data_IF_389659784561
#
_entry.id   IF_389659784561
#
_cell.length_a   1.000
_cell.length_b   1.000
_cell.length_c   1.000
_cell.angle_alpha   90.00
_cell.angle_beta   90.00
_cell.angle_gamma   90.00
#
_symmetry.space_group_name_H-M   'P 1'
#
loop_
_entity.id
_entity.type
_entity.pdbx_description
1 polymer ?
#
# COMPACT_ATOMS: atom_id res chain seq x y z
N UNK A 1 17.10 10.89 -22.51
CA UNK A 1 18.44 10.15 -21.86
C UNK A 1 18.37 11.19 -20.25
N UNK A 2 18.40 9.87 -19.83
CA UNK A 2 18.20 10.34 -18.04
C UNK A 2 18.94 10.89 -17.32
N UNK A 3 18.99 12.19 -16.25
CA UNK A 3 19.96 12.63 -15.99
C UNK A 3 20.54 12.03 -14.34
N UNK A 4 21.52 11.34 -14.28
CA UNK A 4 21.89 10.50 -13.34
C UNK A 4 22.56 11.25 -12.07
N UNK A 5 22.62 12.13 -12.68
CA UNK A 5 23.49 13.13 -11.52
C UNK A 5 21.83 13.84 -10.34
N UNK A 6 20.73 14.28 -11.35
CA UNK A 6 19.85 14.65 -10.75
C UNK A 6 18.87 13.75 -9.74
N UNK A 7 18.83 12.38 -10.38
CA UNK A 7 18.26 11.53 -9.14
C UNK A 7 19.25 11.34 -8.13
N UNK A 8 20.82 11.22 -8.51
CA UNK A 8 21.28 10.76 -6.95
C UNK A 8 21.17 12.08 -6.60
N UNK A 9 21.26 13.77 -6.64
CA UNK A 9 20.69 14.24 -6.07
C UNK A 9 19.26 13.90 -5.04
N UNK A 10 17.99 13.78 -5.71
CA UNK A 10 16.71 13.53 -5.16
C UNK A 10 17.17 12.57 -4.73
N UNK A 11 17.98 11.04 -4.53
CA UNK A 11 17.91 10.11 -3.49
C UNK A 11 18.66 10.48 -2.54
N UNK A 12 19.75 11.54 -2.14
CA UNK A 12 20.19 12.36 -1.04
C UNK A 12 19.59 12.83 -0.22
N UNK A 13 18.27 13.74 -0.73
CA UNK A 13 17.55 14.57 -0.33
C UNK A 13 16.52 13.59 0.68
N UNK A 14 16.05 12.61 -0.64
CA UNK A 14 15.15 11.70 0.43
C UNK A 14 16.09 10.75 1.42
N UNK A 15 16.97 10.51 1.73
CA UNK A 15 17.92 9.74 2.53
C UNK A 15 17.99 11.05 3.63
N UNK A 16 18.11 12.14 3.26
CA UNK A 16 18.29 13.49 4.81
C UNK A 16 16.72 13.58 5.36
N UNK A 17 15.98 13.84 4.09
CA UNK A 17 14.66 13.21 5.03
C UNK A 17 14.16 12.20 5.98
N UNK A 18 14.59 11.08 5.53
CA UNK A 18 14.11 9.63 5.85
C UNK A 18 15.23 9.26 7.18
N UNK A 19 17.03 10.22 7.56
CA UNK A 19 17.11 10.34 8.65
C UNK A 19 16.46 11.74 9.58
N UNK A 20 16.17 12.54 8.75
CA UNK A 20 15.30 13.97 9.51
C UNK A 20 13.79 13.14 10.48
N UNK A 21 13.30 12.14 10.06
CA UNK A 21 12.46 11.85 10.48
C UNK A 21 12.87 10.37 11.40
N UNK A 22 14.07 10.22 11.75
CA UNK A 22 14.02 9.13 12.53
C UNK A 22 14.05 7.76 12.00
N UNK A 23 13.29 7.72 10.47
CA UNK A 23 12.92 6.41 9.49
C UNK A 23 14.17 5.46 9.74
N UNK A 24 15.32 6.27 9.74
CA UNK A 24 16.59 5.09 9.66
C UNK A 24 17.76 5.41 11.08
N UNK A 25 18.39 4.64 11.85
CA UNK A 25 19.07 4.61 13.11
C UNK A 25 20.33 4.63 12.28
N UNK A 26 21.45 5.33 12.84
CA UNK A 26 22.54 5.33 12.21
C UNK A 26 22.86 4.94 10.53
N UNK A 27 23.19 3.84 9.82
CA UNK A 27 23.42 3.31 8.88
C UNK A 27 22.56 2.67 8.17
N UNK A 28 21.30 2.54 8.74
CA UNK A 28 20.22 1.66 8.34
C UNK A 28 19.52 2.06 6.97
N UNK A 29 18.32 1.57 6.33
CA UNK A 29 18.08 1.66 5.11
C UNK A 29 18.60 1.49 4.05
N UNK A 30 18.26 1.75 2.56
CA UNK A 30 18.78 2.19 1.54
C UNK A 30 17.19 2.60 0.27
N UNK A 31 18.23 2.73 -0.61
CA UNK A 31 17.10 3.44 -1.42
C UNK A 31 17.71 3.09 -3.10
N UNK A 32 16.90 2.65 -4.23
CA UNK A 32 17.30 2.42 -5.06
C UNK A 32 16.78 3.04 -6.18
N UNK A 33 17.13 3.50 -7.20
CA UNK A 33 16.45 4.19 -8.44
C UNK A 33 16.98 3.50 -9.77
N UNK A 34 15.95 2.88 -10.62
CA UNK A 34 16.14 2.21 -12.08
C UNK A 34 16.13 3.38 -13.02
N UNK A 35 17.52 3.55 -13.64
CA UNK A 35 17.61 4.38 -14.77
C UNK A 35 17.36 4.34 -15.81
N UNK A 36 17.79 2.36 -16.15
CA UNK A 36 17.65 1.89 -17.95
C UNK A 36 16.76 0.84 -17.90
N UNK A 37 16.98 -0.19 -18.29
CA UNK A 37 16.46 -1.67 -18.01
C UNK A 37 17.48 -2.40 -17.60
N UNK A 38 18.95 -2.01 -17.37
CA UNK A 38 19.85 -3.08 -17.23
C UNK A 38 20.62 -2.50 -16.18
N UNK A 39 19.89 -0.75 -15.77
CA UNK A 39 20.73 -0.27 -14.36
C UNK A 39 20.18 0.45 -13.51
N UNK A 40 20.90 -0.04 -12.03
CA UNK A 40 20.00 0.61 -10.96
C UNK A 40 21.03 1.71 -10.03
N UNK A 41 20.95 3.33 -9.92
CA UNK A 41 21.57 3.85 -9.04
C UNK A 41 20.90 2.74 -7.38
N UNK A 42 22.01 2.56 -6.55
CA UNK A 42 22.39 2.60 -5.33
C UNK A 42 22.69 3.04 -4.08
N UNK A 43 22.19 3.41 -2.83
CA UNK A 43 22.76 3.66 -2.08
C UNK A 43 23.54 2.39 -1.80
N UNK A 44 25.10 3.16 -0.73
CA UNK A 44 26.11 2.08 0.39
C UNK A 44 26.06 1.72 1.35
N UNK A 45 26.04 0.48 1.33
CA UNK A 45 25.76 -0.08 2.30
C UNK A 45 26.72 0.65 4.17
N UNK A 46 26.20 0.43 5.20
CA UNK A 46 27.13 0.93 6.27
C UNK A 46 27.26 2.81 6.07
N UNK A 47 26.14 3.05 5.06
CA UNK A 47 26.64 4.71 5.10
C UNK A 47 25.38 5.28 5.85
N UNK A 48 25.16 6.41 6.19
CA UNK A 48 24.16 6.92 6.86
C UNK A 48 23.45 7.96 5.80
N UNK A 49 22.07 7.66 5.71
CA UNK A 49 21.33 8.00 4.22
C UNK A 49 21.45 9.35 4.48
N UNK A 50 21.35 10.25 5.78
CA UNK A 50 21.07 11.64 6.34
C UNK A 50 22.94 12.29 5.64
N UNK A 51 23.86 11.81 5.79
CA UNK A 51 24.75 12.18 4.83
C UNK A 51 25.82 11.70 3.58
N UNK A 52 24.46 11.23 2.92
CA UNK A 52 24.69 10.41 1.29
C UNK A 52 25.20 11.90 0.59
N UNK A 53 26.16 11.78 -0.07
CA UNK A 53 26.40 12.67 -1.26
C UNK A 53 26.09 12.07 -2.90
N UNK A 54 26.17 12.78 -3.78
CA UNK A 54 25.74 12.07 -5.17
C UNK A 54 27.01 10.85 -5.59
N UNK A 55 28.34 11.04 -5.25
CA UNK A 55 29.28 10.10 -5.60
C UNK A 55 29.44 9.42 -4.64
N UNK A 56 28.53 9.06 -3.61
CA UNK A 56 28.65 7.77 -2.84
C UNK A 56 27.47 6.41 -3.24
N UNK A 57 26.46 7.19 -4.16
CA UNK A 57 25.69 6.09 -4.65
C UNK A 57 26.30 5.33 -6.01
N UNK A 58 25.96 4.31 -5.72
CA UNK A 58 26.78 2.96 -6.65
C UNK A 58 25.54 3.06 -8.30
N UNK A 59 26.47 2.50 -9.23
CA UNK A 59 25.53 1.59 -10.21
C UNK A 59 25.64 0.12 -10.39
N UNK A 60 24.63 -0.58 -10.23
CA UNK A 60 24.14 -1.89 -10.08
C UNK A 60 23.60 -2.24 -11.28
N UNK A 61 23.71 -3.50 -11.89
CA UNK A 61 23.26 -4.38 -13.03
C UNK A 61 21.50 -5.36 -12.04
N UNK A 62 20.74 -5.32 -12.85
CA UNK A 62 19.77 -6.41 -12.43
C UNK A 62 19.85 -7.52 -11.89
N UNK A 63 21.24 -8.05 -11.51
CA UNK A 63 21.51 -9.46 -10.93
C UNK A 63 21.88 -8.99 -9.74
N UNK A 64 22.59 -7.29 -9.37
CA UNK A 64 23.17 -6.89 -8.07
C UNK A 64 24.65 -6.47 -7.90
N UNK A 65 25.10 -7.02 -8.73
CA UNK A 65 26.30 -6.57 -9.21
C UNK A 65 26.71 -5.24 -9.57
N UNK A 66 27.60 -4.73 -8.52
CA UNK A 66 28.01 -3.32 -8.89
C UNK A 66 29.41 -3.21 -10.01
N UNK A 67 28.60 -2.44 -11.24
CA UNK A 67 29.19 -2.32 -12.05
C UNK A 67 30.04 -0.38 -12.34
N UNK A 68 29.75 0.19 -11.01
CA UNK A 68 29.90 1.56 -10.99
C UNK A 68 29.94 2.08 -9.98
N UNK A 69 30.93 2.89 -9.00
CA UNK A 69 30.62 3.62 -8.21
C UNK A 69 32.09 3.56 -7.09
N UNK A 70 32.09 4.55 -6.03
CA UNK A 70 33.67 3.90 -4.81
C UNK A 70 33.21 3.03 -3.80
N UNK A 71 31.49 3.42 -3.07
CA UNK A 71 31.21 2.98 -2.03
C UNK A 71 30.35 1.38 -2.62
N UNK A 72 30.69 0.70 -1.96
CA UNK A 72 30.11 -0.81 -1.86
C UNK A 72 28.47 -0.87 -1.67
N UNK A 73 27.77 -1.45 -2.44
CA UNK A 73 26.67 -1.04 -2.71
C UNK A 73 25.51 -1.84 -1.29
N UNK A 74 24.32 -1.50 -0.91
CA UNK A 74 23.41 -2.19 -0.09
C UNK A 74 23.46 -4.12 -0.37
N UNK A 75 23.55 -4.08 0.89
CA UNK A 75 23.49 -6.11 1.18
C UNK A 75 21.85 -6.03 0.64
N UNK A 76 20.94 -5.11 0.71
CA UNK A 76 19.59 -5.55 0.53
C UNK A 76 19.19 -4.99 -0.76
N UNK A 77 20.06 -5.19 -2.03
CA UNK A 77 19.62 -4.21 -3.00
C UNK A 77 18.83 -5.77 -3.85
N UNK A 78 19.15 -6.38 -3.87
CA UNK A 78 18.33 -7.64 -4.05
C UNK A 78 16.84 -7.62 -3.55
N UNK A 79 16.56 -7.49 -2.57
CA UNK A 79 14.79 -6.88 -2.53
C UNK A 79 14.12 -5.85 -3.35
N UNK A 80 15.09 -4.88 -3.74
CA UNK A 80 14.69 -4.06 -4.24
C UNK A 80 14.43 -4.57 -6.22
N UNK A 81 15.64 -5.23 -6.52
CA UNK A 81 15.60 -5.55 -7.70
C UNK A 81 14.33 -7.07 -8.09
N UNK A 82 14.07 -7.61 -7.01
CA UNK A 82 12.83 -8.16 -7.25
C UNK A 82 11.51 -7.51 -7.51
N UNK A 83 11.16 -6.38 -6.55
CA UNK A 83 10.32 -5.37 -7.50
C UNK A 83 10.27 -5.11 -8.71
N UNK A 84 11.44 -4.78 -9.13
CA UNK A 84 12.30 -4.09 -10.28
C UNK A 84 11.39 -5.20 -11.44
N UNK A 85 11.69 -6.66 -11.19
CA UNK A 85 11.59 -7.63 -12.39
C UNK A 85 10.00 -7.39 -12.58
N UNK A 86 8.91 -7.56 -11.79
CA UNK A 86 7.86 -8.30 -11.34
C UNK A 86 7.25 -6.56 -12.04
N UNK A 87 7.64 -5.52 -11.80
CA UNK A 87 7.10 -4.28 -12.34
C UNK A 87 7.68 -3.00 -13.00
N UNK A 88 7.21 -3.19 -13.94
CA UNK A 88 8.33 -1.79 -15.15
C UNK A 88 7.90 -0.85 -14.96
N UNK A 89 6.45 -0.44 -14.56
CA UNK A 89 6.53 1.07 -14.00
C UNK A 89 7.06 1.67 -13.11
N UNK A 90 7.60 0.78 -12.16
CA UNK A 90 8.27 0.82 -10.75
C UNK A 90 9.82 1.57 -11.43
N UNK A 91 10.21 2.58 -11.08
CA UNK A 91 11.35 3.64 -10.84
C UNK A 91 12.36 4.01 -9.66
N UNK A 92 11.57 3.72 -8.42
CA UNK A 92 11.88 3.50 -7.08
C UNK A 92 11.52 2.55 -6.42
N UNK A 93 12.63 2.27 -5.37
CA UNK A 93 12.65 1.82 -4.52
C UNK A 93 13.01 2.37 -2.74
N UNK A 94 12.45 2.22 -1.54
CA UNK A 94 12.84 2.89 -0.40
C UNK A 94 12.71 1.64 0.67
N UNK A 95 13.75 1.35 1.19
CA UNK A 95 12.97 0.50 2.49
C UNK A 95 13.86 1.20 3.80
N UNK A 96 12.79 1.24 4.69
CA UNK A 96 13.53 1.64 6.13
C UNK A 96 12.54 1.30 6.95
N UNK A 97 12.98 1.70 7.97
CA UNK A 97 12.67 0.84 9.54
C UNK A 97 12.01 2.36 10.65
N UNK A 98 10.91 2.64 9.83
CA UNK A 98 9.90 4.20 10.85
C UNK A 98 9.04 3.32 11.91
N UNK A 99 9.32 3.83 12.75
CA UNK A 99 9.73 3.71 14.15
C UNK A 99 8.38 2.76 14.45
N UNK A 100 6.77 3.57 13.90
CA UNK A 100 5.59 3.13 14.46
C UNK A 100 5.31 1.86 13.46
N UNK A 101 5.47 2.00 12.15
CA UNK A 101 5.39 0.63 11.05
C UNK A 101 6.04 -0.20 11.34
N UNK A 102 7.11 -0.28 12.22
CA UNK A 102 8.11 -1.22 12.72
C UNK A 102 7.35 -1.96 13.88
N UNK A 103 6.86 -0.78 14.94
CA UNK A 103 6.08 -2.05 15.71
C UNK A 103 4.89 -2.48 15.70
N UNK A 104 3.93 -2.44 14.41
CA UNK A 104 2.96 -3.85 13.74
C UNK A 104 4.21 -4.80 13.26
N UNK A 105 5.10 -4.76 12.41
CA UNK A 105 6.28 -5.79 12.14
C UNK A 105 6.46 -6.55 13.00
N UNK A 106 6.98 -6.04 14.51
CA UNK A 106 7.44 -6.86 15.74
C UNK A 106 6.02 -7.34 15.90
N UNK A 107 5.04 -6.73 16.14
CA UNK A 107 4.01 -6.88 16.93
C UNK A 107 3.11 -8.18 16.10
N UNK A 108 2.88 -8.34 14.82
CA UNK A 108 2.83 -8.88 14.00
C UNK A 108 1.49 -9.08 13.94
N UNK A 109 0.58 -7.53 14.22
CA UNK A 109 -0.64 -6.73 14.12
C UNK A 109 -0.97 -6.77 12.53
N UNK A 110 -1.48 -6.75 11.93
CA UNK A 110 -2.24 -6.68 10.88
C UNK A 110 -2.80 -4.92 10.84
N UNK A 111 -2.19 -4.10 9.94
CA UNK A 111 -2.88 -2.69 10.10
C UNK A 111 -4.64 -2.37 9.52
N UNK A 112 -5.39 -1.70 10.66
CA UNK A 112 -6.47 -1.92 10.24
C UNK A 112 -6.71 -0.67 9.00
N UNK A 113 -7.77 -1.36 8.37
CA UNK A 113 -8.51 -0.31 7.73
C UNK A 113 -9.79 0.29 7.23
N UNK A 114 -10.14 0.95 6.52
CA UNK A 114 -11.35 1.38 6.88
C UNK A 114 -11.38 2.69 8.17
N UNK A 115 -10.56 3.81 7.75
CA UNK A 115 -10.55 4.83 9.32
C UNK A 115 -9.87 5.93 8.42
N UNK A 116 -8.51 6.15 7.74
CA UNK A 116 -8.48 7.38 7.50
C UNK A 116 -8.93 7.25 5.83
N UNK A 117 -9.22 8.51 4.99
CA UNK A 117 -9.83 8.71 3.56
C UNK A 117 -8.06 8.18 3.25
N UNK A 118 -7.20 9.02 3.29
CA UNK A 118 -5.87 9.25 2.54
C UNK A 118 -5.45 8.09 2.76
N UNK A 119 -5.30 6.74 3.91
CA UNK A 119 -4.59 5.73 3.44
C UNK A 119 -5.19 4.63 2.63
N UNK A 120 -6.67 4.87 2.58
CA UNK A 120 -7.49 4.36 1.65
C UNK A 120 -7.39 4.21 0.41
N UNK A 121 -7.32 5.80 -0.11
CA UNK A 121 -7.04 6.25 -1.32
C UNK A 121 -5.48 6.01 -1.72
N UNK A 122 -4.65 6.07 -1.17
CA UNK A 122 -3.58 6.14 -1.38
C UNK A 122 -2.29 4.81 -1.11
N UNK A 123 -3.07 4.05 -0.16
CA UNK A 123 -2.19 2.85 -0.12
C UNK A 123 -3.09 1.98 -0.39
N UNK A 124 -4.18 1.58 0.39
CA UNK A 124 -5.08 0.58 0.85
C UNK A 124 -4.45 -0.62 1.70
N UNK A 125 -4.70 -2.02 1.54
CA UNK A 125 -4.30 -2.65 2.22
C UNK A 125 -2.45 -3.05 2.02
N UNK A 126 -2.22 -3.24 3.51
CA UNK A 126 -0.94 -3.43 3.66
C UNK A 126 -0.31 -4.64 4.46
N UNK A 127 0.38 -5.46 3.35
CA UNK A 127 0.88 -6.50 3.85
C UNK A 127 2.07 -6.76 4.85
N UNK A 128 1.98 -7.59 5.91
CA UNK A 128 2.76 -7.89 6.58
C UNK A 128 3.59 -9.40 5.59
N UNK A 129 5.42 -9.62 5.38
CA UNK A 129 5.58 -10.52 5.15
C UNK A 129 6.15 -11.76 6.16
N UNK A 130 6.55 -12.90 5.68
CA UNK A 130 7.26 -13.59 6.51
C UNK A 130 8.38 -13.44 7.32
N UNK A 131 9.00 -13.58 8.44
CA UNK A 131 10.33 -13.50 7.92
C UNK A 131 11.35 -14.20 7.21
N UNK A 132 12.40 -13.26 6.67
CA UNK A 132 13.50 -14.26 6.85
C UNK A 132 14.62 -13.52 7.05
N UNK A 133 15.97 -13.92 6.60
CA UNK A 133 16.86 -13.46 7.25
C UNK A 133 17.34 -12.24 6.38
N UNK A 134 17.61 -10.89 6.49
CA UNK A 134 18.20 -9.67 5.40
C UNK A 134 19.23 -9.83 4.53
N UNK A 135 19.38 -9.45 3.55
CA UNK A 135 20.27 -9.86 2.37
C UNK A 135 20.44 -10.71 1.51
N UNK A 136 19.78 -11.93 2.03
CA UNK A 136 19.97 -12.86 0.61
C UNK A 136 18.59 -13.20 -0.33
N UNK A 137 18.02 -13.81 -1.07
CA UNK A 137 17.76 -14.14 -2.12
C UNK A 137 16.40 -14.58 -1.35
N UNK A 138 16.24 -15.72 -0.48
CA UNK A 138 15.29 -15.58 0.15
C UNK A 138 14.66 -14.78 1.10
N UNK A 139 15.12 -13.87 1.14
CA UNK A 139 14.56 -12.52 2.02
C UNK A 139 14.05 -11.60 0.75
N UNK A 140 14.62 -11.45 0.01
CA UNK A 140 13.72 -11.12 -1.15
C UNK A 140 12.66 -11.68 -1.95
N UNK A 141 12.97 -13.05 -1.59
CA UNK A 141 11.37 -13.86 -2.36
C UNK A 141 10.45 -13.84 -1.41
N UNK A 142 10.17 -12.84 -0.41
CA UNK A 142 9.19 -13.04 1.00
C UNK A 142 8.58 -12.07 0.15
N UNK A 143 8.51 -11.13 -0.78
CA UNK A 143 7.83 -9.70 -1.11
C UNK A 143 6.91 -10.55 -2.43
N UNK A 144 7.62 -11.62 -3.11
CA UNK A 144 6.99 -11.90 -4.24
C UNK A 144 5.54 -11.28 -4.56
N UNK A 145 4.97 -12.32 -3.22
CA UNK A 145 3.18 -12.57 -3.63
C UNK A 145 2.78 -11.65 -3.45
N UNK A 146 3.11 -10.23 -3.03
CA UNK A 146 2.34 -8.89 -2.44
C UNK A 146 2.39 -7.89 -3.75
N UNK A 147 3.74 -7.63 -4.60
CA UNK A 147 4.45 -7.06 -5.43
C UNK A 147 3.45 -5.98 -6.47
N UNK A 148 2.17 -7.22 -6.73
CA UNK A 148 1.33 -6.64 -8.00
C UNK A 148 -0.08 -5.73 -7.27
N UNK A 149 -0.30 -5.89 -5.53
CA UNK A 149 -1.53 -5.81 -5.08
C UNK A 149 -0.72 -4.58 -3.77
N UNK A 150 0.15 -4.25 -3.91
CA UNK A 150 0.02 -2.90 -3.13
C UNK A 150 1.40 -2.06 -3.34
N UNK A 151 1.56 -1.17 -2.88
CA UNK A 151 3.28 0.14 -3.12
C UNK A 151 3.68 0.08 -1.82
N UNK A 152 3.57 -0.67 -0.83
CA UNK A 152 4.11 -0.52 0.51
C UNK A 152 3.91 -2.02 1.49
N UNK A 153 5.08 -2.78 2.13
CA UNK A 153 4.76 -3.65 2.44
C UNK A 153 5.42 -3.49 3.93
N UNK A 154 4.87 -4.24 4.86
CA UNK A 154 5.74 -4.37 6.46
C UNK A 154 6.55 -5.79 5.83
N UNK A 155 7.81 -5.47 6.66
CA UNK A 155 8.99 -6.55 7.04
C UNK A 155 8.65 -6.97 8.15
N UNK A 156 8.18 -8.00 8.84
CA UNK A 156 8.33 -9.18 9.67
C UNK A 156 9.88 -8.53 10.51
N UNK A 157 9.49 -8.24 11.40
CA UNK A 157 10.63 -7.91 12.78
C UNK A 157 11.45 -7.09 12.10
N UNK A 158 11.66 -6.31 11.27
CA UNK A 158 12.40 -5.74 10.46
C UNK A 158 11.55 -3.94 10.06
N UNK A 159 11.16 -3.76 8.93
CA UNK A 159 10.89 -2.42 8.71
C UNK A 159 9.88 -2.45 7.83
N UNK A 160 10.50 -1.83 6.65
CA UNK A 160 8.93 -0.96 5.71
C UNK A 160 9.67 -1.47 4.33
N UNK A 161 9.06 -1.36 2.70
CA UNK A 161 9.86 -1.33 1.35
C UNK A 161 8.55 -1.06 0.91
N UNK A 162 8.90 0.34 0.06
CA UNK A 162 7.91 1.14 -0.51
C UNK A 162 8.54 1.34 -1.76
N UNK A 163 7.91 1.40 -2.76
CA UNK A 163 7.93 1.48 -4.40
C UNK A 163 7.17 2.41 -4.79
N UNK A 164 7.58 3.02 -6.27
CA UNK A 164 6.91 4.11 -7.07
C UNK A 164 7.63 4.23 -7.98
N UNK A 165 6.80 5.47 -9.21
CA UNK A 165 7.51 5.84 -10.27
C UNK A 165 8.75 6.83 -10.28
N UNK A 166 8.61 7.02 -8.81
CA UNK A 166 9.96 8.26 -8.35
C UNK A 166 10.31 7.96 -7.23
N UNK A 167 11.82 8.59 -6.55
CA UNK A 167 11.73 8.52 -5.05
C UNK A 167 11.09 9.23 -4.57
N UNK A 168 10.53 10.34 -4.97
CA UNK A 168 9.71 11.04 -4.12
C UNK A 168 8.10 10.23 -3.57
N UNK A 169 7.62 9.69 -4.53
CA UNK A 169 6.47 8.41 -4.25
C UNK A 169 6.92 7.10 -3.13
N UNK A 170 8.06 6.88 -3.74
CA UNK A 170 8.67 5.65 -3.33
C UNK A 170 8.60 6.01 -1.31
N UNK A 171 9.22 7.05 -1.78
CA UNK A 171 9.14 7.78 -0.15
C UNK A 171 7.78 8.08 0.91
N UNK A 172 6.69 8.66 0.09
CA UNK A 172 5.62 9.10 0.55
C UNK A 172 4.82 8.03 1.32
N UNK A 173 5.13 6.87 0.40
CA UNK A 173 4.21 5.61 1.11
C UNK A 173 4.88 5.11 2.47
N UNK A 174 6.23 5.32 2.76
CA UNK A 174 6.56 4.84 3.77
C UNK A 174 6.37 5.85 5.42
N UNK A 175 5.95 7.27 4.36
CA UNK A 175 5.77 8.24 5.14
C UNK A 175 4.07 8.20 5.64
N UNK A 176 3.45 8.15 4.99
CA UNK A 176 1.88 8.06 5.12
C UNK A 176 1.68 6.76 5.73
N UNK A 177 2.29 5.76 5.51
CA UNK A 177 2.22 4.28 6.62
C UNK A 177 2.78 4.66 7.67
N UNK A 178 3.80 5.29 7.96
CA UNK A 178 4.57 5.30 9.76
C UNK A 178 3.36 6.44 10.32
N UNK A 179 3.23 7.26 9.51
CA UNK A 179 2.12 8.65 9.98
C UNK A 179 0.77 7.56 11.11
N UNK A 180 0.51 6.49 9.59
CA UNK A 180 -0.84 6.20 10.16
C UNK A 180 -0.62 5.34 11.26
N UNK A 181 -0.03 4.54 11.07
CA UNK A 181 0.64 3.68 12.18
C UNK A 181 0.78 4.10 13.67
N UNK A 182 0.94 5.40 13.75
CA UNK A 182 1.03 6.41 15.06
C UNK A 182 -0.23 7.25 15.75
N UNK A 183 -1.24 7.32 14.69
CA UNK A 183 -2.49 7.71 14.30
C UNK A 183 -2.92 6.25 15.49
N UNK A 184 -2.82 5.32 15.05
CA UNK A 184 -3.80 4.25 15.27
C UNK A 184 -3.22 3.60 16.29
N UNK A 185 -2.66 3.96 16.64
CA UNK A 185 -1.61 3.66 18.03
C UNK A 185 -1.81 4.88 19.43
N UNK A 186 -1.73 5.78 18.99
CA UNK A 186 -2.45 6.71 19.13
C UNK A 186 -4.31 7.03 19.88
N UNK A 187 -4.73 6.15 18.66
CA UNK A 187 -6.51 6.67 18.98
C UNK A 187 -7.09 5.04 19.93
N UNK A 188 -6.00 4.61 20.02
CA UNK A 188 -6.00 3.20 20.82
C UNK A 188 -5.86 3.87 22.56
N UNK A 189 -4.30 4.47 22.90
CA UNK A 189 -4.57 5.23 23.82
C UNK A 189 -6.24 5.80 24.37
N UNK A 190 -6.51 6.75 22.99
CA UNK A 190 -7.60 7.59 23.80
C UNK A 190 -9.03 6.67 23.86
N UNK A 191 -9.00 5.21 23.51
CA UNK A 191 -9.97 4.65 23.80
C UNK A 191 -10.54 3.94 22.61
N UNK A 192 -9.89 3.39 21.50
CA UNK A 192 -10.08 3.04 20.30
C UNK A 192 -10.23 3.40 18.86
N UNK A 193 -10.51 2.59 17.93
CA UNK A 193 -10.29 3.35 16.70
C UNK A 193 -11.92 3.04 16.48
N UNK A 194 -12.73 4.58 15.57
CA UNK A 194 -13.69 4.57 14.72
C UNK A 194 -13.71 4.12 13.41
N UNK A 195 -14.28 2.84 12.37
CA UNK A 195 -14.19 2.86 11.21
C UNK A 195 -15.26 3.85 10.69
N UNK A 196 -14.98 3.43 9.45
CA UNK A 196 -15.60 4.61 8.68
C UNK A 196 -16.69 3.14 7.92
N UNK A 197 -18.02 3.62 7.92
CA UNK A 197 -18.89 2.73 7.05
C UNK A 197 -18.83 2.34 5.37
N UNK A 198 -19.35 1.08 5.13
CA UNK A 198 -18.91 0.68 3.68
C UNK A 198 -19.52 1.69 2.80
N UNK A 199 -20.19 2.28 3.25
CA UNK A 199 -20.57 3.58 1.83
C UNK A 199 -19.50 3.84 1.87
N UNK A 200 -18.97 4.97 2.39
CA UNK A 200 -17.98 5.77 2.65
C UNK A 200 -16.44 4.88 2.18
N UNK A 201 -16.23 3.62 2.82
CA UNK A 201 -15.16 3.37 2.12
C UNK A 201 -15.20 2.77 0.86
N UNK A 202 -16.75 2.63 0.19
CA UNK A 202 -16.59 2.23 -1.28
C UNK A 202 -16.35 3.50 -2.28
N UNK A 203 -16.79 4.82 -1.50
CA UNK A 203 -17.00 6.00 -2.19
C UNK A 203 -15.45 6.45 -2.31
N UNK A 204 -14.47 6.05 -1.46
CA UNK A 204 -13.22 6.08 -0.67
C UNK A 204 -12.11 5.45 -2.12
N UNK A 205 -13.03 4.07 -2.15
CA UNK A 205 -12.54 3.00 -3.56
C UNK A 205 -12.76 3.61 -5.04
N UNK A 206 -14.37 4.42 -5.09
CA UNK A 206 -14.02 4.76 -6.50
C UNK A 206 -13.08 6.07 -6.81
N UNK A 207 -13.07 6.88 -5.56
CA UNK A 207 -12.18 8.17 -5.31
C UNK A 207 -10.95 8.11 -6.00
N UNK A 208 -10.31 6.83 -5.23
CA UNK A 208 -8.95 6.19 -5.63
C UNK A 208 -9.17 5.35 -7.28
N UNK A 209 -9.77 4.61 -7.78
CA UNK A 209 -9.72 4.59 -9.26
C UNK A 209 -10.00 6.00 -10.20
N UNK A 210 -10.73 6.93 -9.45
CA UNK A 210 -10.39 7.87 -10.46
C UNK A 210 -9.67 8.88 -10.84
N UNK A 211 -8.88 8.61 -9.45
CA UNK A 211 -7.17 9.66 -9.45
C UNK A 211 -6.46 8.65 -10.18
N UNK A 212 -6.63 7.05 -10.44
CA UNK A 212 -5.70 6.38 -10.91
C UNK A 212 -4.74 5.63 -10.37
N UNK A 213 -5.37 5.16 -9.27
CA UNK A 213 -4.58 4.35 -8.25
C UNK A 213 -5.29 2.87 -8.60
N UNK A 214 -4.53 2.01 -8.71
CA UNK A 214 -5.19 0.68 -8.73
C UNK A 214 -5.60 0.18 -7.46
N UNK A 215 -6.91 -0.84 -7.19
CA UNK A 215 -6.81 -1.32 -5.80
C UNK A 215 -7.22 -2.28 -5.94
N UNK A 216 -6.60 -4.12 -5.21
CA UNK A 216 -7.63 -5.58 -5.49
C UNK A 216 -8.49 -5.50 -5.05
N UNK A 217 -9.20 -4.60 -4.24
CA UNK A 217 -10.36 -4.30 -3.62
C UNK A 217 -11.68 -4.37 -4.76
N UNK A 218 -11.20 -3.34 -5.61
CA UNK A 218 -12.19 -3.11 -7.11
C UNK A 218 -12.11 -3.93 -7.82
N UNK A 219 -11.53 -5.17 -7.83
CA UNK A 219 -11.63 -6.13 -8.75
C UNK A 219 -12.71 -7.33 -9.19
N UNK A 220 -12.85 -7.69 -9.60
CA UNK A 220 -14.45 -8.55 -9.27
C UNK A 220 -13.68 -10.23 -8.45
N UNK A 221 -12.99 -10.32 -7.75
CA UNK A 221 -12.61 -11.38 -6.84
C UNK A 221 -12.55 -11.21 -5.44
N UNK A 222 -13.01 -9.61 -5.18
CA UNK A 222 -13.71 -8.60 -3.80
C UNK A 222 -15.05 -8.13 -3.94
N UNK A 223 -15.84 -8.26 -5.23
CA UNK A 223 -17.19 -7.25 -5.16
C UNK A 223 -18.44 -7.64 -3.89
N UNK A 224 -17.51 -9.01 -3.68
CA UNK A 224 -18.96 -9.60 -2.81
C UNK A 224 -18.25 -9.89 -0.84
N UNK A 225 -16.96 -9.26 -0.99
CA UNK A 225 -16.16 -8.91 0.28
C UNK A 225 -16.22 -7.98 1.14
N UNK A 226 -16.71 -8.02 2.43
CA UNK A 226 -16.57 -7.05 3.26
C UNK A 226 -15.72 -5.97 3.38
N UNK A 227 -15.34 -4.49 2.46
CA UNK A 227 -13.98 -3.77 2.39
C UNK A 227 -13.57 -3.53 3.60
N UNK A 228 -13.97 -3.52 4.77
CA UNK A 228 -13.63 -3.36 5.82
C UNK A 228 -12.82 -4.86 6.95
N UNK A 229 -13.47 -5.62 6.56
CA UNK A 229 -13.22 -6.97 7.43
C UNK A 229 -12.50 -8.09 6.69
N UNK A 230 -12.42 -7.68 5.21
CA UNK A 230 -11.69 -8.56 4.60
C UNK A 230 -10.33 -8.20 4.39
N UNK A 231 -9.09 -9.12 4.49
CA UNK A 231 -8.10 -8.77 4.64
C UNK A 231 -7.86 -9.28 2.95
N UNK A 232 -7.03 -8.12 2.23
CA UNK A 232 -6.68 -8.82 0.72
C UNK A 232 -5.95 -10.48 0.66
N UNK A 233 -4.54 -9.79 2.14
CA UNK A 233 -3.41 -10.56 2.39
C UNK A 233 -3.70 -11.43 3.60
N UNK A 234 -4.61 -12.11 3.78
CA UNK A 234 -5.46 -12.79 4.94
C UNK A 234 -4.40 -14.31 4.85
N UNK A 235 -4.80 -15.11 3.57
CA UNK A 235 -3.69 -16.37 3.23
C UNK A 235 -2.79 -15.72 3.60
N UNK A 236 -2.22 -15.37 3.58
CA UNK A 236 -0.79 -14.87 3.99
C UNK A 236 -0.16 -14.67 6.12
N UNK A 237 -1.37 -14.60 6.07
CA UNK A 237 -1.19 -14.34 7.79
C UNK A 237 -0.56 -15.33 8.55
N UNK A 238 -1.44 -16.89 7.94
CA UNK A 238 -0.36 -17.88 8.92
C UNK A 238 1.22 -18.42 9.15
N UNK A 239 1.43 -18.21 7.99
CA UNK A 239 3.20 -17.85 7.32
C UNK A 239 3.71 -16.88 7.99
N UNK A 240 3.15 -15.73 7.97
CA UNK A 240 3.62 -14.52 8.18
C UNK A 240 3.77 -14.07 9.86
N UNK A 241 2.86 -15.54 10.80
CA UNK A 241 2.33 -15.20 12.03
C UNK A 241 1.45 -13.82 12.06
N UNK A 242 1.13 -13.35 11.37
CA UNK A 242 0.03 -12.57 11.68
C UNK A 242 -1.28 -12.68 12.23
N UNK A 243 -1.21 -12.22 13.50
CA UNK A 243 -2.70 -12.00 14.41
C UNK A 243 -2.87 -10.70 14.86
N UNK A 244 -4.22 -10.76 14.65
CA UNK A 244 -5.15 -9.42 15.14
C UNK A 244 -5.47 -9.41 16.43
N UNK A 245 -4.77 -8.64 17.25
CA UNK A 245 -4.54 -8.68 19.25
C UNK A 245 -4.69 -7.78 19.65
N UNK A 246 -3.95 -6.07 18.68
CA UNK A 246 -3.99 -5.13 19.27
C UNK A 246 -5.86 -4.39 18.84
N UNK A 247 -5.81 -4.26 17.68
CA UNK A 247 -6.72 -3.54 16.89
C UNK A 247 -8.48 -4.61 16.61
N UNK A 248 -9.44 -4.59 17.92
CA UNK A 248 -10.52 -5.05 16.87
C UNK A 248 -10.45 -5.02 15.98
N UNK A 249 -11.08 -6.27 14.87
CA UNK A 249 -11.93 -6.45 13.45
C UNK A 249 -12.85 -5.13 13.45
N UNK A 250 -13.19 -4.44 12.53
CA UNK A 250 -13.78 -4.03 12.34
C UNK A 250 -15.66 -4.76 12.37
N UNK A 251 -16.45 -3.92 12.62
CA UNK A 251 -18.02 -5.36 12.91
C UNK A 251 -18.12 -5.79 11.58
N UNK A 252 -18.70 -6.55 11.07
CA UNK A 252 -19.40 -7.40 10.07
C UNK A 252 -20.18 -6.44 9.64
N UNK A 253 -20.09 -6.07 8.92
CA UNK A 253 -21.34 -5.04 8.31
C UNK A 253 -22.55 -5.78 7.64
N UNK A 254 -23.53 -5.51 7.96
CA UNK A 254 -24.79 -6.47 7.06
C UNK A 254 -24.28 -5.96 5.84
N UNK A 255 -25.08 -7.02 5.07
CA UNK A 255 -24.79 -6.76 3.33
C UNK A 255 -25.94 -5.81 3.17
N UNK A 256 -24.77 -4.86 2.20
CA UNK A 256 -25.96 -3.66 1.60
C UNK A 256 -26.86 -4.04 1.23
N UNK A 257 -28.60 -3.86 1.75
CA UNK A 257 -29.71 -3.65 1.28
C UNK A 257 -29.52 -3.15 -0.25
N UNK A 258 -29.46 -3.97 -1.35
CA UNK A 258 -29.83 -3.46 -2.52
C UNK A 258 -30.88 -2.02 -2.52
N UNK A 259 -29.78 -0.93 -2.84
CA UNK A 259 -30.15 0.72 -2.91
C UNK A 259 -31.42 0.48 -2.97
N UNK A 260 -32.40 0.84 -2.67
CA UNK A 260 -33.67 1.11 -2.84
C UNK A 260 -33.65 1.67 -4.08
N UNK A 261 -34.76 1.36 -4.71
CA UNK A 261 -34.38 1.89 -6.58
C UNK A 261 -34.89 3.42 -6.33
N UNK A 262 -33.82 4.91 -6.99
CA UNK A 262 -34.04 5.56 -6.97
C UNK A 262 -35.98 6.06 -6.88
N UNK A 263 -36.17 6.37 -5.71
CA UNK A 263 -37.56 7.03 -5.70
C UNK A 263 -38.14 7.45 -7.30
N UNK A 264 -38.77 6.46 -7.73
CA UNK A 264 -39.55 7.05 -9.17
C UNK A 264 -39.84 8.10 -9.13
N UNK A 265 -40.16 9.34 -9.82
CA UNK A 265 -40.74 10.44 -9.99
C UNK A 265 -41.30 10.29 -10.72
N UNK A 266 -42.84 9.43 -9.85
CA UNK A 266 -43.66 9.26 -10.59
C UNK A 266 -44.84 8.38 -9.17
N UNK A 267 -45.38 9.48 -8.61
CA UNK A 267 -46.36 8.35 -7.55
C UNK A 267 -47.10 7.51 -7.78
N UNK A 268 -46.81 6.72 -8.89
CA UNK A 268 -47.81 5.26 -8.96
C UNK A 268 -47.41 4.42 -8.52
N UNK A 269 -47.70 2.92 -7.83
CA UNK A 269 -47.17 1.96 -7.35
C UNK A 269 -47.43 1.00 -8.62
N UNK A 270 -47.06 -0.05 -8.68
CA UNK A 270 -47.35 -1.08 -9.78
C UNK A 270 -48.86 -1.67 -9.64
N UNK A 271 -48.99 -1.56 -8.81
CA UNK A 271 -50.92 -2.25 -8.36
C UNK A 271 -51.93 -1.17 -8.85
N UNK A 272 -51.47 0.20 -8.71
CA UNK A 272 -52.47 1.24 -9.41
C UNK A 272 -52.27 1.83 -10.91
N UNK A 273 -51.06 1.50 -10.95
CA UNK A 273 -50.68 1.28 -12.41
C UNK A 273 -51.70 0.10 -13.59
N UNK A 274 -51.20 -0.96 -12.79
CA UNK A 274 -51.95 -2.36 -13.19
C UNK A 274 -53.78 -2.15 -12.95
N UNK A 275 -54.02 -1.53 -11.98
CA UNK A 275 -55.91 -1.57 -12.31
C UNK A 275 -56.03 0.24 -13.25
N UNK A 276 -55.38 1.11 -12.90
CA UNK A 276 -55.31 2.13 -14.28
C UNK A 276 -55.44 1.51 -15.57
N UNK A 277 -54.90 0.67 -15.84
CA UNK A 277 -54.52 0.00 -17.11
C UNK A 277 -56.00 -0.74 -17.61
N UNK A 278 -56.26 -2.07 -16.52
CA UNK A 278 -57.07 -2.64 -16.36
C UNK A 278 -58.26 -1.97 -16.71
N UNK A 279 -58.63 -0.73 -15.86
CA UNK A 279 -60.33 -0.25 -16.12
C UNK A 279 -60.36 0.79 -16.90
N UNK A 280 -59.03 1.07 -18.58
CA UNK A 280 -58.71 1.72 -19.21
C UNK A 280 -59.03 0.83 -20.27
N UNK A 281 -58.62 -0.86 -20.43
CA UNK A 281 -59.08 -1.61 -21.11
C UNK A 281 -60.40 -2.33 -21.31
N UNK A 282 -61.00 -2.43 -19.94
CA UNK A 282 -62.19 -3.08 -19.79
C UNK A 282 -63.46 -1.75 -20.25
N UNK A 283 -62.77 -0.51 -19.71
CA UNK A 283 -63.81 0.46 -20.43
C UNK A 283 -63.69 0.90 -21.87
N UNK A 284 -62.71 0.30 -22.87
CA UNK A 284 -62.21 0.20 -24.06
C UNK A 284 -63.51 -1.25 -24.87
N UNK A 285 -63.12 -2.38 -23.99
CA UNK A 285 -64.18 -3.39 -24.03
C UNK A 285 -65.72 -3.46 -24.04
N UNK A 286 -66.63 -2.42 -23.94
CA UNK A 286 -67.42 -2.05 -23.79
C UNK A 286 -68.28 -2.91 -22.57
N UNK A 287 -67.24 -3.13 -21.31
CA UNK A 287 -68.16 -3.81 -20.38
C UNK A 287 -67.93 -2.76 -19.11
#
# INVERSE_FOLDING_TARGET
MVNAHKIKQDMCEIGRRIYAKGFAAANDGNITVRISENEVLCTPTMHSKGFLKPEDISTIDMTGKQIAGNKKRSSEALLHLEIYKQRDDIKSVVHCHPPHATAFAVAREPIPQCVLPEVEVFLGDVPITKYETPGGQAFADTIIPFIHKCNVMILANHGTVSFGEDVERAYWWTEILDAYCRILMLSKQLGGVQYLDQTKSKELLELKDKWGFSDPRNTEEYQNCDICANDVFRNTWEASGVERRAFEAPPAMPAMQPAAPPASASGINEEQLIKLITDQVMKQLGK
#
